data_IF_293247692786
#
_entry.id   IF_293247692786
#
_cell.length_a   1.000
_cell.length_b   1.000
_cell.length_c   1.000
_cell.angle_alpha   90.00
_cell.angle_beta   90.00
_cell.angle_gamma   90.00
#
_symmetry.space_group_name_H-M   'P 1'
#
loop_
_entity.id
_entity.type
_entity.pdbx_description
1 polymer ?
#
# COMPACT_ATOMS: atom_id res chain seq x y z
N UNK A 1 -6.29 -19.33 -22.31
CA UNK A 1 -5.48 -19.39 -21.14
C UNK A 1 -5.92 -20.05 -20.21
N UNK A 2 -5.68 -21.21 -20.01
CA UNK A 2 -6.48 -22.11 -18.89
C UNK A 2 -5.42 -21.41 -17.63
N UNK A 3 -6.99 -21.32 -16.16
CA UNK A 3 -6.41 -20.53 -15.38
C UNK A 3 -6.22 -21.42 -14.44
N UNK A 4 -5.18 -21.66 -13.67
CA UNK A 4 -5.27 -22.42 -12.27
C UNK A 4 -5.43 -21.80 -11.21
N UNK A 5 -6.57 -22.29 -10.41
CA UNK A 5 -7.15 -21.49 -9.55
C UNK A 5 -6.26 -21.29 -8.52
N UNK A 6 -5.58 -22.39 -7.66
CA UNK A 6 -5.03 -22.59 -6.72
C UNK A 6 -3.94 -21.63 -7.04
N UNK A 7 -2.82 -21.57 -8.47
CA UNK A 7 -1.64 -20.26 -8.83
C UNK A 7 -2.22 -18.72 -8.66
N UNK A 8 -3.31 -19.10 -9.21
CA UNK A 8 -3.76 -17.81 -8.90
C UNK A 8 -4.04 -17.29 -7.68
N UNK A 9 -4.72 -17.84 -6.61
CA UNK A 9 -5.15 -17.35 -4.94
C UNK A 9 -3.66 -17.35 -4.75
N UNK A 10 -3.11 -18.23 -5.24
CA UNK A 10 -1.43 -17.93 -4.18
C UNK A 10 -0.83 -16.82 -4.81
N UNK A 11 -0.99 -16.37 -5.76
CA UNK A 11 -0.31 -15.07 -6.19
C UNK A 11 -0.33 -13.77 -5.29
N UNK A 12 -1.80 -13.93 -4.46
CA UNK A 12 -1.69 -12.46 -3.39
C UNK A 12 -0.97 -13.08 -2.22
N UNK A 13 -0.15 -12.57 -1.60
CA UNK A 13 0.37 -12.58 -0.60
C UNK A 13 0.11 -11.11 0.85
N UNK A 14 -0.69 -12.17 1.62
CA UNK A 14 -1.17 -11.28 2.74
C UNK A 14 0.20 -11.00 3.79
N UNK A 15 1.06 -11.31 3.68
CA UNK A 15 2.26 -11.35 4.71
C UNK A 15 2.32 -10.03 5.22
N UNK A 16 2.35 -8.51 4.15
CA UNK A 16 2.43 -7.71 4.85
C UNK A 16 1.00 -6.54 5.30
N UNK A 17 0.50 -7.54 5.27
CA UNK A 17 -1.20 -6.96 5.39
C UNK A 17 -0.95 -5.84 6.97
N UNK A 18 -0.52 -6.77 7.55
CA UNK A 18 -0.41 -6.08 9.44
C UNK A 18 0.85 -5.10 9.36
N UNK A 19 1.88 -5.32 8.44
CA UNK A 19 2.93 -4.27 7.97
C UNK A 19 2.76 -2.66 7.99
N UNK A 20 1.46 -2.70 6.49
CA UNK A 20 0.54 -1.64 6.22
C UNK A 20 -0.32 -1.03 7.25
N UNK A 21 -1.28 -2.02 8.36
CA UNK A 21 -2.09 -1.73 9.37
C UNK A 21 -1.58 -0.94 9.91
N UNK A 22 -0.27 -1.13 10.85
CA UNK A 22 0.57 -0.70 11.64
C UNK A 22 0.82 1.13 11.12
N UNK A 23 1.19 1.01 9.91
CA UNK A 23 2.12 2.10 9.49
C UNK A 23 0.64 3.26 9.49
N UNK A 24 -0.65 2.62 8.80
CA UNK A 24 -1.32 3.92 8.67
C UNK A 24 -1.87 3.88 10.08
N UNK A 25 -1.90 3.11 11.55
CA UNK A 25 -2.30 3.83 12.53
C UNK A 25 -0.62 4.28 13.13
N UNK A 26 0.07 4.96 12.57
CA UNK A 26 1.49 5.80 12.91
C UNK A 26 2.45 4.95 14.02
N UNK A 27 2.26 3.84 13.62
CA UNK A 27 3.47 3.17 13.81
C UNK A 27 4.84 3.46 13.36
N UNK A 28 5.74 4.12 14.54
CA UNK A 28 7.17 4.11 13.52
C UNK A 28 7.97 3.32 12.61
N UNK A 29 8.40 3.81 11.54
CA UNK A 29 9.56 2.23 10.74
C UNK A 29 9.94 1.19 11.52
N UNK A 30 10.63 2.45 12.57
CA UNK A 30 11.77 1.19 12.89
C UNK A 30 10.86 -0.06 14.01
N UNK A 31 9.88 0.86 14.52
CA UNK A 31 9.05 -0.33 14.96
C UNK A 31 8.23 -1.58 13.96
N UNK A 32 8.41 -1.06 12.73
CA UNK A 32 8.01 -1.90 11.65
C UNK A 32 8.67 -2.74 11.57
N UNK A 33 10.08 -2.65 11.23
CA UNK A 33 10.83 -3.16 10.99
C UNK A 33 11.32 -4.12 11.86
N UNK A 34 11.20 -3.93 12.98
CA UNK A 34 11.42 -5.05 14.51
C UNK A 34 10.07 -6.23 14.25
N UNK A 35 9.04 -5.85 13.41
CA UNK A 35 7.71 -6.89 13.81
C UNK A 35 7.68 -7.71 12.63
N UNK A 36 8.69 -7.95 11.34
CA UNK A 36 8.47 -8.73 10.19
C UNK A 36 10.10 -8.90 10.06
N UNK A 37 10.40 -10.04 9.40
CA UNK A 37 11.45 -10.44 8.62
C UNK A 37 12.11 -9.99 7.13
N UNK A 38 10.96 -8.90 6.87
CA UNK A 38 11.03 -8.49 5.79
C UNK A 38 11.53 -7.44 5.26
N UNK A 39 12.79 -7.51 4.32
CA UNK A 39 13.66 -6.09 3.97
C UNK A 39 13.23 -5.31 4.07
N UNK A 40 14.16 -3.93 4.61
CA UNK A 40 13.10 -2.31 4.40
C UNK A 40 12.75 -2.14 3.45
N UNK A 41 13.46 -1.94 2.55
CA UNK A 41 13.60 -1.71 1.35
C UNK A 41 12.17 -2.44 0.40
N UNK A 42 11.75 -3.45 0.81
CA UNK A 42 11.14 -3.90 -0.13
C UNK A 42 9.86 -3.81 0.83
N UNK A 43 9.47 -3.44 1.71
CA UNK A 43 8.59 -2.32 2.68
C UNK A 43 8.52 -1.30 2.10
N UNK A 44 9.46 -0.58 1.73
CA UNK A 44 8.79 0.77 1.25
C UNK A 44 8.41 0.87 0.07
N UNK A 45 8.99 0.19 -0.88
CA UNK A 45 8.59 -0.91 -2.27
C UNK A 45 6.94 -0.89 -2.35
N UNK A 46 6.89 -1.81 -1.18
CA UNK A 46 5.23 -2.39 -1.21
C UNK A 46 4.42 -1.04 -0.74
N UNK A 47 4.80 -0.08 -0.11
CA UNK A 47 4.01 1.13 0.36
C UNK A 47 3.76 2.42 -0.71
N UNK A 48 4.72 2.58 -1.27
CA UNK A 48 5.01 2.90 -2.51
C UNK A 48 3.91 2.76 -3.86
N UNK A 49 3.92 1.43 -4.03
CA UNK A 49 3.19 0.41 -5.05
C UNK A 49 1.76 0.93 -4.62
N UNK A 50 1.61 0.41 -3.14
CA UNK A 50 0.21 1.00 -2.49
C UNK A 50 -0.71 2.14 -2.72
N UNK A 51 0.34 2.94 -2.48
CA UNK A 51 0.05 4.65 -2.70
C UNK A 51 -0.62 4.66 -4.69
N UNK A 52 0.49 4.26 -5.45
CA UNK A 52 0.29 4.50 -6.92
C UNK A 52 -1.28 3.54 -6.80
N UNK A 53 -1.45 2.15 -6.31
CA UNK A 53 -2.55 1.74 -6.37
C UNK A 53 -4.44 2.45 -5.75
N UNK A 54 -3.71 2.97 -5.10
CA UNK A 54 -4.94 4.08 -4.31
C UNK A 54 -5.08 4.94 -5.25
N UNK A 55 -4.14 5.43 -5.71
CA UNK A 55 -4.30 6.64 -6.89
C UNK A 55 -4.97 6.49 -8.46
N UNK A 56 -5.09 5.05 -8.45
CA UNK A 56 -5.89 4.05 -9.84
C UNK A 56 -7.05 4.03 -9.10
N UNK A 57 -7.18 3.62 -8.12
CA UNK A 57 -8.42 3.25 -7.50
C UNK A 57 -9.51 4.43 -7.44
N UNK A 58 -9.10 5.69 -6.59
CA UNK A 58 -9.80 7.26 -6.65
C UNK A 58 -10.15 7.18 -8.02
N UNK A 59 -9.14 7.35 -9.25
CA UNK A 59 -9.00 7.49 -10.49
C UNK A 59 -10.28 6.89 -10.98
N UNK A 60 -10.55 5.64 -10.66
CA UNK A 60 -11.91 4.22 -11.24
C UNK A 60 -13.09 4.90 -10.54
N UNK A 61 -13.06 5.36 -9.05
CA UNK A 61 -13.93 5.72 -8.62
C UNK A 61 -15.03 7.19 -9.08
N UNK A 62 -14.36 7.76 -9.57
CA UNK A 62 -14.38 9.11 -10.42
C UNK A 62 -15.18 8.73 -11.17
N UNK A 63 -14.57 7.98 -12.23
CA UNK A 63 -15.48 7.96 -13.45
C UNK A 63 -16.87 6.57 -13.07
N UNK A 64 -16.51 5.87 -12.22
CA UNK A 64 -18.12 5.28 -11.96
C UNK A 64 -18.58 6.28 -11.20
N UNK A 65 -18.69 7.58 -10.94
CA UNK A 65 -19.21 8.58 -10.13
C UNK A 65 -19.75 8.04 -8.75
N UNK A 66 -18.70 7.70 -7.96
CA UNK A 66 -19.11 6.61 -6.57
C UNK A 66 -18.00 7.56 -5.51
N UNK A 67 -19.07 8.44 -5.14
CA UNK A 67 -18.11 9.23 -4.36
C UNK A 67 -17.79 8.94 -2.80
N UNK A 68 -18.55 7.88 -2.35
CA UNK A 68 -18.26 7.76 -1.43
C UNK A 68 -16.67 6.98 -1.37
N UNK A 69 -16.76 5.58 -2.48
CA UNK A 69 -15.45 5.08 -2.45
C UNK A 69 -14.38 6.05 -3.11
N UNK A 70 -14.54 7.14 -3.62
CA UNK A 70 -13.39 8.28 -3.73
C UNK A 70 -12.75 8.39 -2.63
N UNK A 71 -14.14 9.02 -1.62
CA UNK A 71 -13.39 9.89 -0.22
C UNK A 71 -13.06 8.69 0.35
N UNK A 72 -12.79 7.68 0.61
CA UNK A 72 -12.36 6.75 1.29
C UNK A 72 -11.14 6.33 1.36
N UNK A 73 -10.68 6.23 -0.30
CA UNK A 73 -9.58 5.91 -1.00
C UNK A 73 -9.30 7.31 -0.77
N UNK A 74 -8.90 8.38 -1.01
CA UNK A 74 -8.57 9.73 -0.93
C UNK A 74 -7.97 9.58 0.63
N UNK A 75 -9.07 8.93 1.97
CA UNK A 75 -8.68 9.07 3.08
C UNK A 75 -7.38 7.96 3.45
N UNK A 76 -7.80 7.05 3.07
CA UNK A 76 -6.36 5.67 3.26
C UNK A 76 -5.06 6.44 2.42
N UNK A 77 -4.84 6.95 1.55
CA UNK A 77 -3.84 7.43 1.14
C UNK A 77 -3.29 8.34 2.06
N UNK A 78 -4.45 9.62 2.58
CA UNK A 78 -3.38 10.62 2.85
C UNK A 78 -2.69 10.07 4.36
N UNK A 79 -3.55 8.77 4.90
CA UNK A 79 -2.67 7.64 6.11
C UNK A 79 -1.34 7.27 5.80
N UNK A 80 -1.44 6.65 4.52
CA UNK A 80 -0.40 6.04 3.93
C UNK A 80 0.78 7.02 3.89
N UNK A 81 0.47 8.31 3.35
CA UNK A 81 1.83 9.34 2.60
C UNK A 81 2.61 10.35 4.00
N UNK A 82 3.20 9.11 4.58
CA UNK A 82 4.02 9.97 5.62
C UNK A 82 5.50 10.01 5.44
N UNK A 83 5.95 10.20 6.28
CA UNK A 83 7.48 9.87 7.11
C UNK A 83 8.64 9.65 5.66
N UNK A 84 9.68 8.41 6.54
CA UNK A 84 11.02 8.12 5.56
C UNK A 84 10.25 7.54 4.02
N UNK A 85 9.22 6.58 3.97
CA UNK A 85 8.56 5.87 3.20
C UNK A 85 8.71 6.83 2.32
N UNK A 86 8.27 7.88 2.06
CA UNK A 86 8.12 9.17 0.93
C UNK A 86 8.92 10.06 1.03
N UNK A 87 10.34 10.12 1.59
CA UNK A 87 11.21 10.79 1.53
C UNK A 87 11.85 11.24 -0.73
N UNK A 88 12.16 11.97 -0.78
CA UNK A 88 12.56 12.54 -2.20
C UNK A 88 14.02 11.88 -2.42
N UNK A 89 13.97 11.21 -3.79
CA UNK A 89 15.68 10.65 -4.46
C UNK A 89 16.27 11.94 -4.24
N UNK A 90 17.56 11.51 -4.18
CA UNK A 90 18.73 12.45 -4.04
C UNK A 90 18.87 12.77 -5.67
N UNK A 91 18.30 12.08 -6.76
CA UNK A 91 18.63 12.14 -7.53
C UNK A 91 17.57 13.28 -8.36
N UNK A 92 16.61 13.90 -7.75
CA UNK A 92 15.58 14.67 -8.24
C UNK A 92 15.79 15.70 -7.86
#
# INVERSE_FOLDING_TARGET
MEVIEDKYVAGFNPGLMDVVYQWVNGASFSEIVKSTDVFEGSIIRCLRRLEEVLREMINASKACSNKELEAKFEEARKNLKRDIVFAASLYL
#
